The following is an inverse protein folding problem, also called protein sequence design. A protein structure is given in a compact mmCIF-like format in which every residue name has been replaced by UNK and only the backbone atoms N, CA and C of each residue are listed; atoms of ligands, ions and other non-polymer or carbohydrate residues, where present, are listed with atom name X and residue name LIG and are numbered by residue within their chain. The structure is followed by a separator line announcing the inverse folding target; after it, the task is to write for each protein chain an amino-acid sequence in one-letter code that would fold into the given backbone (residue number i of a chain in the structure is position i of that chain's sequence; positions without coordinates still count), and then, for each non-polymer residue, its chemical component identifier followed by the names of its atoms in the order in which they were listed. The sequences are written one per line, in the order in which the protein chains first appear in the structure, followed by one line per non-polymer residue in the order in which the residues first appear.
data_IF_139508414711
#
_entry.id   IF_139508414711
#
_cell.length_a   1.000
_cell.length_b   1.000
_cell.length_c   1.000
_cell.angle_alpha   90.00
_cell.angle_beta   90.00
_cell.angle_gamma   90.00
#
_symmetry.space_group_name_H-M   'P 1'
#
loop_
_entity.id
_entity.type
_entity.pdbx_description
1 polymer ?
#
# COMPACT_ATOMS: atom_id res chain seq x y z
N UNK A 1 -16.30 -52.26 -8.89
CA UNK A 1 -16.72 -52.25 -7.58
C UNK A 1 -15.17 -51.84 -7.04
N UNK A 2 -14.73 -50.10 -7.19
CA UNK A 2 -13.90 -50.18 -6.40
C UNK A 2 -13.85 -49.69 -5.19
N UNK A 3 -12.85 -50.35 -4.36
CA UNK A 3 -13.28 -50.37 -2.92
C UNK A 3 -12.77 -48.79 -2.32
N UNK A 4 -13.10 -48.56 -1.24
CA UNK A 4 -13.22 -47.53 -0.14
C UNK A 4 -12.23 -47.15 -0.13
N UNK A 5 -11.58 -45.79 -0.87
CA UNK A 5 -10.30 -44.73 -0.47
C UNK A 5 -10.03 -44.76 1.12
N UNK A 6 -8.66 -45.79 1.39
CA UNK A 6 -8.20 -45.41 2.93
C UNK A 6 -8.31 -43.95 3.28
N UNK A 7 -9.44 -43.23 4.38
CA UNK A 7 -9.15 -42.45 5.07
C UNK A 7 -7.43 -42.05 5.30
N UNK A 8 -7.38 -40.65 4.54
CA UNK A 8 -6.16 -39.88 4.75
C UNK A 8 -6.46 -39.80 6.11
N UNK A 9 -5.49 -40.35 6.56
CA UNK A 9 -4.43 -40.35 8.18
C UNK A 9 -3.98 -39.03 8.14
N UNK A 10 -4.53 -37.78 8.76
CA UNK A 10 -4.00 -36.42 8.78
C UNK A 10 -2.85 -36.76 10.54
N UNK A 11 -2.06 -36.92 9.84
CA UNK A 11 -0.80 -37.05 10.73
C UNK A 11 -0.53 -35.49 11.47
N UNK A 12 -0.74 -35.82 13.07
CA UNK A 12 -0.28 -34.92 14.01
C UNK A 12 0.97 -33.82 13.25
N UNK A 13 1.58 -34.97 12.82
CA UNK A 13 3.13 -34.08 12.40
C UNK A 13 2.70 -33.17 11.15
N UNK A 14 1.84 -32.89 10.54
CA UNK A 14 1.90 -32.17 9.49
C UNK A 14 1.20 -30.70 9.72
N UNK A 15 0.98 -30.69 11.29
CA UNK A 15 1.09 -29.17 12.08
C UNK A 15 1.92 -28.27 11.80
N UNK A 16 2.17 -27.17 11.07
CA UNK A 16 3.19 -26.46 10.96
C UNK A 16 3.51 -25.87 12.47
N UNK A 17 4.67 -26.05 13.12
CA UNK A 17 4.78 -25.07 14.05
C UNK A 17 4.70 -24.32 14.51
N UNK A 18 4.17 -23.89 16.05
CA UNK A 18 3.72 -22.68 16.37
C UNK A 18 5.03 -21.44 16.34
N UNK A 19 4.49 -20.25 15.70
CA UNK A 19 5.63 -19.16 15.67
C UNK A 19 6.01 -18.62 16.78
N UNK A 20 7.18 -17.96 17.00
CA UNK A 20 7.83 -17.63 18.02
C UNK A 20 7.11 -16.37 18.67
N UNK A 21 6.29 -15.66 17.92
CA UNK A 21 5.25 -15.17 18.93
C UNK A 21 4.44 -15.58 19.76
N UNK A 22 3.65 -16.91 19.29
CA UNK A 22 3.30 -17.60 20.15
C UNK A 22 3.86 -17.59 21.53
N UNK A 23 4.73 -18.42 21.30
CA UNK A 23 5.70 -18.65 22.78
C UNK A 23 5.85 -17.17 23.39
N UNK A 24 6.15 -15.95 23.08
CA UNK A 24 5.71 -14.89 23.76
C UNK A 24 5.15 -14.70 24.20
N UNK A 25 3.63 -14.98 23.68
CA UNK A 25 1.86 -14.65 24.30
C UNK A 25 2.16 -15.50 25.62
N UNK A 26 2.03 -16.78 25.58
CA UNK A 26 2.54 -17.49 26.77
C UNK A 26 3.32 -17.12 27.44
N UNK A 27 4.48 -16.77 27.34
CA UNK A 27 5.54 -16.46 28.10
C UNK A 27 5.25 -14.95 28.90
N UNK A 28 4.33 -13.98 28.01
CA UNK A 28 3.71 -12.76 28.91
C UNK A 28 2.63 -13.32 29.42
N UNK A 29 2.06 -13.70 29.43
CA UNK A 29 0.91 -14.05 30.50
C UNK A 29 1.48 -15.08 31.35
N UNK A 30 1.86 -15.85 31.16
CA UNK A 30 2.43 -16.17 32.44
C UNK A 30 3.21 -16.00 33.61
N UNK A 31 4.13 -14.70 33.06
CA UNK A 31 4.88 -13.73 33.75
C UNK A 31 3.56 -12.48 34.65
N UNK A 32 2.43 -12.19 33.80
CA UNK A 32 1.26 -11.28 34.06
C UNK A 32 0.58 -12.42 35.46
N UNK A 33 0.62 -14.08 34.84
CA UNK A 33 -0.03 -14.64 35.83
C UNK A 33 0.49 -15.01 37.15
N UNK A 34 1.64 -14.88 36.81
CA UNK A 34 3.21 -15.02 38.69
C UNK A 34 3.03 -13.48 38.63
N UNK A 35 3.36 -12.60 38.42
CA UNK A 35 3.45 -11.29 39.09
C UNK A 35 2.29 -10.13 38.42
N UNK A 36 1.16 -10.20 39.01
CA UNK A 36 0.05 -9.41 38.38
C UNK A 36 0.27 -8.07 37.76
N UNK A 37 1.04 -7.41 39.30
CA UNK A 37 1.81 -5.86 39.07
C UNK A 37 2.69 -5.50 37.82
N UNK A 38 3.05 -6.07 37.46
CA UNK A 38 3.49 -6.08 35.96
C UNK A 38 2.86 -5.82 35.15
N UNK A 39 1.81 -5.61 34.94
CA UNK A 39 1.24 -5.19 33.93
C UNK A 39 0.82 -3.46 34.10
N UNK A 40 1.33 -3.04 34.60
CA UNK A 40 1.93 -1.43 34.70
C UNK A 40 3.50 -1.11 33.86
N UNK A 41 4.23 -2.12 33.86
CA UNK A 41 5.47 -2.30 33.18
C UNK A 41 5.65 -2.74 31.72
N UNK A 42 4.63 -3.19 30.83
CA UNK A 42 4.52 -3.62 29.60
C UNK A 42 4.37 -2.54 28.40
N UNK A 43 3.56 -1.52 28.79
CA UNK A 43 3.67 -0.76 28.42
C UNK A 43 2.23 -0.39 28.03
N UNK A 44 1.50 0.56 26.63
CA UNK A 44 0.42 -0.02 25.80
C UNK A 44 0.55 -1.30 25.05
N UNK A 45 -0.18 -2.12 25.45
CA UNK A 45 -0.89 -3.31 24.99
C UNK A 45 -2.07 -3.53 24.71
N UNK A 46 -2.87 -3.96 23.92
CA UNK A 46 -4.46 -3.98 24.00
C UNK A 46 -5.05 -5.62 23.53
N UNK A 47 -6.12 -6.33 23.66
CA UNK A 47 -6.11 -7.45 22.97
C UNK A 47 -6.47 -7.43 22.47
N UNK A 48 -6.21 -6.76 21.36
CA UNK A 48 -5.95 -7.26 19.51
C UNK A 48 -4.76 -7.74 19.32
N UNK A 49 -3.75 -6.78 19.99
CA UNK A 49 -2.60 -7.10 19.58
C UNK A 49 -2.25 -9.15 19.23
N UNK A 50 -2.72 -9.68 20.34
CA UNK A 50 -2.80 -11.27 20.29
C UNK A 50 -2.97 -12.14 19.19
N UNK A 51 -2.24 -13.13 18.39
CA UNK A 51 -2.55 -13.58 17.30
C UNK A 51 -3.58 -14.68 18.02
N UNK A 52 -3.59 -15.67 19.23
CA UNK A 52 -4.60 -16.44 20.01
C UNK A 52 -5.97 -15.71 20.53
N UNK A 53 -6.90 -15.91 19.89
CA UNK A 53 -8.25 -15.20 20.76
C UNK A 53 -7.97 -15.74 22.41
N UNK A 54 -7.83 -16.92 22.38
CA UNK A 54 -7.48 -17.19 23.90
C UNK A 54 -6.51 -16.20 24.88
N UNK A 55 -5.66 -16.30 23.74
CA UNK A 55 -5.08 -15.26 25.01
C UNK A 55 -5.07 -13.81 25.40
N UNK A 56 -5.76 -13.23 23.97
CA UNK A 56 -6.79 -11.84 23.75
C UNK A 56 -7.49 -12.06 24.94
N UNK A 57 -8.67 -13.27 24.95
CA UNK A 57 -9.44 -13.03 26.34
C UNK A 57 -8.80 -13.10 27.79
N UNK A 58 -7.52 -13.85 27.72
CA UNK A 58 -6.88 -14.02 29.14
C UNK A 58 -6.25 -12.66 29.50
N UNK A 59 -6.29 -11.94 28.62
CA UNK A 59 -5.22 -10.41 28.75
C UNK A 59 -6.54 -9.57 28.91
N UNK A 60 -7.35 -9.70 27.98
CA UNK A 60 -8.65 -8.98 28.60
C UNK A 60 -8.99 -8.67 30.12
N UNK A 61 -9.19 -10.30 30.53
CA UNK A 61 -9.84 -10.63 31.66
C UNK A 61 -8.93 -9.58 32.91
N UNK A 62 -7.04 -10.35 32.92
CA UNK A 62 -6.34 -9.14 33.63
C UNK A 62 -6.21 -7.95 33.46
N UNK A 63 -6.78 -7.21 32.71
CA UNK A 63 -6.62 -5.97 32.57
C UNK A 63 -8.01 -5.00 33.32
N UNK A 64 -9.02 -6.39 33.15
CA UNK A 64 -10.40 -5.72 33.93
C UNK A 64 -10.33 -6.18 34.70
N UNK A 65 -9.30 -6.70 35.92
CA UNK A 65 -9.51 -7.28 36.91
C UNK A 65 -8.34 -5.95 37.73
N UNK A 66 -8.70 -6.19 39.26
CA UNK A 66 -7.70 -5.52 40.14
C UNK A 66 -6.83 -6.53 40.94
N UNK A 67 -5.67 -5.79 40.78
CA UNK A 67 -4.38 -7.57 40.92
C UNK A 67 -4.48 -7.38 42.42
N UNK A 68 -4.54 -8.46 42.73
CA UNK A 68 -4.64 -8.72 44.39
C UNK A 68 -2.98 -8.54 45.15
N UNK A 69 -2.78 -7.67 46.53
CA UNK A 69 -1.54 -7.32 46.31
C UNK A 69 -0.35 -8.85 46.91
N UNK A 70 0.67 -8.05 46.53
CA UNK A 70 1.87 -9.12 46.19
C UNK A 70 1.63 -10.51 48.02
N UNK A 71 1.11 -10.13 48.79
CA UNK A 71 1.73 -11.20 49.92
C UNK A 71 -0.15 -11.83 49.81
N UNK A 72 -1.16 -11.45 49.47
CA UNK A 72 -2.46 -12.06 49.28
C UNK A 72 -1.68 -13.22 48.32
N UNK A 73 -1.73 -12.74 46.85
CA UNK A 73 -1.09 -13.73 45.57
C UNK A 73 -0.50 -14.72 45.74
N UNK A 74 0.77 -14.16 47.30
CA UNK A 74 1.61 -15.61 47.27
C UNK A 74 1.05 -16.46 48.38
N UNK A 75 -0.26 -16.64 48.77
CA UNK A 75 -0.71 -17.34 49.79
C UNK A 75 -2.50 -18.14 48.87
N UNK A 76 -2.49 -17.30 47.87
CA UNK A 76 -3.40 -18.23 47.72
C UNK A 76 -3.74 -17.70 45.86
N UNK A 77 -4.22 -18.53 45.18
CA UNK A 77 -4.42 -19.14 43.51
C UNK A 77 -5.70 -17.99 43.49
N UNK A 78 -6.31 -17.08 44.04
CA UNK A 78 -7.58 -15.90 43.68
C UNK A 78 -7.33 -15.37 42.52
N UNK A 79 -6.41 -14.90 41.86
CA UNK A 79 -5.70 -14.49 40.62
C UNK A 79 -6.22 -15.39 39.46
N UNK A 80 -5.90 -16.32 39.47
CA UNK A 80 -5.70 -17.53 38.47
C UNK A 80 -7.15 -17.80 38.45
N UNK A 81 -8.13 -18.47 39.18
CA UNK A 81 -9.51 -18.63 39.62
C UNK A 81 -10.15 -17.36 38.50
N UNK A 82 -10.17 -16.10 39.09
CA UNK A 82 -10.50 -14.91 38.80
C UNK A 82 -10.31 -14.50 37.12
N UNK A 83 -9.44 -14.85 36.72
CA UNK A 83 -8.55 -14.79 35.70
C UNK A 83 -9.28 -15.91 34.80
N UNK A 84 -9.28 -16.98 34.51
CA UNK A 84 -10.16 -17.97 34.06
C UNK A 84 -11.15 -17.36 34.20
N UNK A 85 -12.18 -17.32 35.14
CA UNK A 85 -13.94 -17.31 35.14
C UNK A 85 -14.81 -16.46 34.34
N UNK A 86 -13.41 -15.09 34.10
CA UNK A 86 -13.87 -14.06 33.09
C UNK A 86 -13.10 -14.05 31.62
N UNK A 87 -12.19 -14.49 31.70
CA UNK A 87 -12.05 -15.00 30.13
C UNK A 87 -12.61 -16.26 30.02
N UNK A 88 -13.30 -16.74 30.29
CA UNK A 88 -14.54 -18.22 29.82
C UNK A 88 -15.76 -17.66 29.06
N UNK A 89 -16.12 -16.29 29.74
CA UNK A 89 -17.10 -16.03 29.07
C UNK A 89 -17.06 -14.58 27.70
N UNK A 90 -15.39 -14.88 27.09
CA UNK A 90 -14.87 -14.74 26.09
C UNK A 90 -14.45 -15.72 24.92
N UNK A 91 -14.44 -16.47 25.99
CA UNK A 91 -13.55 -17.82 25.71
C UNK A 91 -14.08 -18.89 26.22
N UNK A 92 -14.80 -19.63 25.88
CA UNK A 92 -15.96 -20.95 26.24
C UNK A 92 -14.77 -22.66 26.03
N UNK A 93 -13.93 -22.34 25.34
CA UNK A 93 -13.30 -23.24 25.21
C UNK A 93 -11.89 -23.36 26.19
N UNK A 94 -11.34 -22.51 26.74
CA UNK A 94 -10.77 -21.93 27.67
C UNK A 94 -10.66 -22.80 28.75
N UNK A 95 -9.88 -23.90 28.71
CA UNK A 95 -9.69 -25.22 29.93
C UNK A 95 -8.74 -24.84 31.20
N UNK A 96 -9.54 -25.15 32.71
CA UNK A 96 -8.86 -24.02 33.81
C UNK A 96 -7.30 -24.48 33.84
N UNK A 97 -6.93 -26.04 33.55
CA UNK A 97 -5.66 -26.63 33.65
C UNK A 97 -4.35 -25.29 32.61
N UNK A 98 -5.02 -24.85 31.58
CA UNK A 98 -4.08 -24.18 30.66
C UNK A 98 -3.37 -23.17 31.03
N UNK A 99 -4.15 -22.54 32.45
CA UNK A 99 -3.31 -20.79 32.64
C UNK A 99 -2.47 -21.63 33.52
N UNK A 100 -2.48 -22.58 33.93
CA UNK A 100 -0.75 -23.35 35.04
C UNK A 100 -0.15 -24.16 33.88
N UNK A 101 -0.01 -24.24 33.10
CA UNK A 101 0.67 -24.22 31.52
C UNK A 101 1.52 -22.92 30.89
N UNK A 102 0.24 -22.04 31.44
CA UNK A 102 1.01 -20.49 31.00
C UNK A 102 1.94 -20.23 31.49
N UNK A 103 1.70 -20.08 32.76
CA UNK A 103 2.67 -19.82 33.97
C UNK A 103 4.46 -20.93 33.65
N UNK A 104 3.93 -22.26 33.39
CA UNK A 104 4.79 -22.81 33.48
C UNK A 104 6.12 -22.46 32.03
N UNK A 105 5.13 -21.94 31.37
CA UNK A 105 6.24 -21.13 29.58
C UNK A 105 6.90 -19.63 29.88
N UNK A 106 6.58 -19.30 30.86
CA UNK A 106 7.22 -18.27 31.42
C UNK A 106 8.73 -18.37 32.44
N UNK A 107 9.92 -18.22 30.85
CA UNK A 107 11.15 -18.55 31.90
C UNK A 107 11.91 -17.43 32.75
N UNK A 108 11.75 -15.96 32.89
CA UNK A 108 11.76 -15.40 33.58
C UNK A 108 11.06 -13.91 33.77
N UNK A 109 9.73 -13.76 34.92
CA UNK A 109 8.78 -12.76 34.45
C UNK A 109 9.46 -11.61 34.49
N UNK A 110 10.60 -10.58 35.11
CA UNK A 110 10.89 -9.72 35.38
C UNK A 110 11.42 -9.07 33.65
N UNK A 111 10.92 -10.45 32.72
CA UNK A 111 11.72 -9.86 30.98
C UNK A 111 10.05 -9.79 30.53
N UNK A 112 8.68 -9.15 31.24
CA UNK A 112 7.56 -8.94 30.95
C UNK A 112 7.51 -8.18 29.56
N UNK A 113 8.49 -6.62 30.13
CA UNK A 113 8.13 -5.59 28.98
C UNK A 113 8.95 -5.89 27.97
N UNK A 114 9.72 -7.42 27.63
CA UNK A 114 10.72 -8.14 26.48
C UNK A 114 9.31 -8.52 25.49
N UNK A 115 8.50 -9.10 26.37
CA UNK A 115 7.86 -10.11 25.47
C UNK A 115 6.71 -9.29 25.17
N UNK A 116 5.89 -8.52 26.04
CA UNK A 116 5.19 -7.33 25.59
C UNK A 116 5.24 -6.57 24.06
N UNK A 117 6.74 -6.60 23.82
CA UNK A 117 7.38 -5.93 22.25
C UNK A 117 7.21 -6.93 21.50
N UNK A 118 7.46 -7.89 21.48
CA UNK A 118 7.36 -9.03 20.62
C UNK A 118 5.68 -9.13 20.33
N UNK A 119 5.00 -9.42 20.73
CA UNK A 119 3.38 -9.39 20.66
C UNK A 119 3.06 -7.94 19.77
N UNK A 120 3.51 -7.09 20.73
CA UNK A 120 3.23 -6.08 19.65
C UNK A 120 3.78 -5.82 18.14
N UNK A 121 5.29 -6.30 17.87
CA UNK A 121 5.83 -6.63 16.75
C UNK A 121 5.08 -7.74 16.06
N UNK A 122 4.84 -8.42 16.43
CA UNK A 122 3.82 -9.60 15.61
C UNK A 122 2.55 -9.19 15.30
N UNK A 123 1.95 -8.33 16.30
CA UNK A 123 0.68 -7.39 15.93
C UNK A 123 0.83 -6.61 14.60
N UNK A 124 1.86 -5.60 14.96
CA UNK A 124 2.34 -4.50 13.77
C UNK A 124 2.53 -5.66 11.99
N UNK A 125 2.93 -6.76 12.25
CA UNK A 125 3.65 -7.81 11.05
C UNK A 125 2.06 -7.73 10.22
N UNK A 126 1.32 -8.69 11.27
CA UNK A 126 -0.25 -9.12 10.65
C UNK A 126 -0.87 -7.81 10.32
N UNK A 127 -0.95 -6.49 10.55
CA UNK A 127 -1.64 -5.63 10.48
C UNK A 127 -1.18 -4.94 9.18
N UNK A 128 -0.01 -4.85 9.13
CA UNK A 128 0.73 -4.39 7.87
C UNK A 128 0.80 -5.34 6.85
N UNK A 129 0.77 -6.78 7.03
CA UNK A 129 -0.38 -7.95 6.03
C UNK A 129 -1.21 -7.44 5.58
N UNK A 130 -2.27 -7.44 6.58
CA UNK A 130 -3.64 -7.17 6.38
C UNK A 130 -4.07 -6.21 5.28
N UNK A 131 -3.21 -4.76 5.94
CA UNK A 131 -3.41 -3.64 4.91
C UNK A 131 -2.87 -3.86 3.37
N UNK A 132 -1.52 -4.65 3.24
CA UNK A 132 -1.03 -4.75 2.23
C UNK A 132 -1.72 -5.75 1.08
N UNK A 133 -2.84 -6.57 1.64
CA UNK A 133 -3.48 -7.63 0.89
C UNK A 133 -4.89 -6.56 0.43
N UNK A 134 -5.28 -5.98 1.74
CA UNK A 134 -6.24 -4.78 0.86
C UNK A 134 -6.28 -4.01 0.06
N UNK A 135 -4.79 -3.51 -0.33
CA UNK A 135 -4.63 -2.73 -0.87
C UNK A 135 -4.30 -3.38 -2.39
N UNK A 136 -3.79 -4.83 -2.18
CA UNK A 136 -3.83 -5.60 -3.59
C UNK A 136 -5.47 -5.74 -3.78
N UNK A 137 -5.91 -6.27 -3.53
CA UNK A 137 -7.50 -6.49 -3.37
C UNK A 137 -7.93 -5.52 -4.20
N UNK A 138 -7.55 -4.21 -4.06
CA UNK A 138 -8.25 -2.93 -4.36
C UNK A 138 -8.07 -2.92 -5.26
N UNK A 139 -6.83 -2.83 -5.96
CA UNK A 139 -6.07 -2.47 -7.20
C UNK A 139 -6.52 -3.22 -8.07
N UNK A 140 -6.77 -4.53 -8.12
CA UNK A 140 -7.27 -5.73 -9.22
C UNK A 140 -8.85 -6.05 -8.99
N UNK A 141 -9.22 -5.49 -8.17
CA UNK A 141 -11.16 -5.56 -8.38
C UNK A 141 -11.81 -4.61 -9.47
N UNK A 142 -11.69 -5.70 -10.06
CA UNK A 142 -12.36 -4.87 -11.68
C UNK A 142 -13.96 -4.81 -11.79
N UNK A 143 -14.74 -4.81 -10.60
CA UNK A 143 -16.23 -4.51 -10.50
C UNK A 143 -16.31 -3.50 -9.15
N UNK A 144 -15.28 -2.82 -8.86
CA UNK A 144 -15.41 -1.42 -8.04
C UNK A 144 -16.10 -0.22 -9.26
N UNK A 145 -16.72 0.66 -8.63
CA UNK A 145 -16.91 1.76 -9.89
C UNK A 145 -15.92 2.91 -9.77
N UNK A 146 -15.05 2.91 -8.87
CA UNK A 146 -13.50 3.41 -8.71
C UNK A 146 -12.32 3.11 -8.01
N UNK A 147 -11.40 2.05 -8.59
CA UNK A 147 -10.59 1.54 -8.00
C UNK A 147 -9.38 2.33 -7.97
N UNK A 148 -9.59 3.24 -8.38
CA UNK A 148 -8.20 4.20 -8.57
C UNK A 148 -8.44 4.85 -7.28
N UNK A 149 -9.39 5.64 -7.09
CA UNK A 149 -9.74 6.28 -5.61
C UNK A 149 -9.59 5.04 -4.74
N UNK A 150 -10.49 3.92 -4.58
CA UNK A 150 -10.33 3.37 -3.59
C UNK A 150 -8.74 2.26 -3.10
N UNK A 151 -7.84 1.89 -4.03
CA UNK A 151 -6.72 1.89 -4.19
C UNK A 151 -5.95 2.42 -3.27
N UNK A 152 -6.07 3.94 -3.64
CA UNK A 152 -5.21 5.16 -3.04
C UNK A 152 -5.99 5.34 -1.53
N UNK A 153 -6.99 5.12 -1.31
CA UNK A 153 -7.59 5.11 0.12
C UNK A 153 -6.93 3.99 1.06
N UNK A 154 -6.68 2.89 0.70
CA UNK A 154 -5.82 2.09 1.12
C UNK A 154 -4.44 2.36 1.39
N UNK A 155 -3.80 2.98 0.12
CA UNK A 155 -2.20 3.20 0.30
C UNK A 155 -1.98 4.68 0.92
N UNK A 156 -3.08 5.13 1.42
CA UNK A 156 -3.14 6.32 2.41
C UNK A 156 -3.29 5.82 4.18
N UNK A 157 -4.72 5.17 4.14
CA UNK A 157 -4.57 3.96 5.55
C UNK A 157 -3.01 3.43 6.07
N UNK A 158 -2.48 2.53 4.64
CA UNK A 158 -1.36 2.27 5.20
C UNK A 158 0.16 3.53 5.47
N UNK A 159 0.37 4.51 4.42
CA UNK A 159 1.11 5.37 4.93
C UNK A 159 0.71 6.04 6.46
N UNK A 160 -0.73 6.19 6.99
CA UNK A 160 -0.59 6.74 8.12
C UNK A 160 -0.53 5.66 9.30
N UNK A 161 -0.70 4.42 9.08
CA UNK A 161 -0.10 3.10 9.62
C UNK A 161 1.25 2.84 9.67
N UNK A 162 1.72 3.15 9.00
CA UNK A 162 3.50 3.30 8.82
C UNK A 162 4.08 4.46 9.88
N UNK A 163 3.30 6.00 9.48
CA UNK A 163 4.06 6.92 10.49
C UNK A 163 3.67 6.32 11.81
N UNK A 164 2.85 6.02 12.24
CA UNK A 164 2.28 5.81 13.56
C UNK A 164 3.54 4.69 14.35
N UNK A 165 3.75 3.32 13.42
CA UNK A 165 4.41 2.06 13.56
C UNK A 165 6.01 3.02 13.66
N UNK A 166 6.43 3.56 13.01
CA UNK A 166 7.81 4.52 12.82
C UNK A 166 7.63 5.25 14.12
N UNK A 167 6.78 5.82 15.10
CA UNK A 167 6.87 6.13 16.56
C UNK A 167 6.82 5.33 17.55
N UNK A 168 6.38 3.97 17.49
CA UNK A 168 6.60 3.07 18.31
C UNK A 168 7.33 2.71 18.07
N UNK A 169 8.15 1.87 17.32
CA UNK A 169 9.59 1.22 17.09
C UNK A 169 10.64 2.28 16.77
N UNK A 170 11.47 2.83 17.56
CA UNK A 170 12.58 3.93 17.45
C UNK A 170 13.45 2.78 16.04
N UNK A 171 13.95 3.93 15.17
CA UNK A 171 14.86 3.53 14.15
C UNK A 171 16.37 2.91 14.67
N UNK A 172 16.65 2.06 13.72
CA UNK A 172 17.82 1.31 14.44
C UNK A 172 19.12 1.10 13.07
N UNK A 173 19.86 1.86 13.05
CA UNK A 173 20.73 1.68 12.08
C UNK A 173 21.08 1.31 11.39
N UNK A 174 21.06 1.20 9.82
CA UNK A 174 21.75 0.40 8.78
C UNK A 174 20.96 -1.47 8.57
N UNK A 175 19.66 -1.17 8.48
CA UNK A 175 18.56 -2.27 8.33
C UNK A 175 17.63 -1.90 7.35
N UNK A 176 17.88 -1.67 6.08
CA UNK A 176 16.51 -2.26 4.97
C UNK A 176 16.45 -3.62 5.29
N UNK A 177 15.11 -3.99 4.69
CA UNK A 177 14.29 -5.44 4.40
C UNK A 177 15.78 -6.12 3.48
N UNK A 178 15.74 -8.03 4.02
CA UNK A 178 16.98 -8.76 2.96
C UNK A 178 16.15 -9.46 2.43
N UNK A 179 14.78 -9.17 2.38
CA UNK A 179 13.99 -10.11 1.50
C UNK A 179 14.12 -9.49 0.38
N UNK A 180 14.63 -11.19 -0.62
CA UNK A 180 14.39 -10.80 -2.18
C UNK A 180 13.20 -10.22 -2.48
N UNK A 181 12.96 -9.45 -3.50
CA UNK A 181 11.61 -8.52 -4.10
C UNK A 181 11.31 -9.50 -5.08
N UNK A 182 9.40 -9.63 -4.75
CA UNK A 182 9.16 -10.41 -5.95
C UNK A 182 9.16 -9.53 -7.11
N UNK A 183 9.14 -10.91 -8.40
CA UNK A 183 9.13 -9.90 -9.36
C UNK A 183 7.89 -9.14 -9.65
N UNK A 184 7.85 -8.27 -10.47
CA UNK A 184 7.06 -7.18 -10.87
C UNK A 184 5.99 -7.61 -11.23
N UNK A 185 4.63 -7.37 -10.65
CA UNK A 185 3.70 -8.52 -11.74
C UNK A 185 3.53 -7.91 -12.88
N UNK A 186 2.86 -8.71 -14.05
CA UNK A 186 2.79 -8.47 -15.33
C UNK A 186 1.98 -7.06 -15.22
N UNK A 187 2.28 -6.28 -15.84
CA UNK A 187 1.39 -5.50 -16.64
C UNK A 187 0.14 -5.70 -17.34
N UNK A 188 -1.05 -5.58 -17.00
CA UNK A 188 -1.82 -6.24 -18.00
C UNK A 188 -2.59 -6.25 -19.18
N UNK A 189 -1.48 -7.29 -19.99
CA UNK A 189 -1.23 -7.44 -21.16
C UNK A 189 -2.39 -7.72 -21.84
N UNK A 190 -3.75 -7.63 -21.79
CA UNK A 190 -4.87 -7.70 -22.36
C UNK A 190 -5.02 -7.23 -23.46
N UNK A 191 -6.37 -7.82 -24.06
CA UNK A 191 -6.51 -7.08 -25.97
C UNK A 191 -7.02 -5.48 -26.06
N UNK A 192 -7.65 -5.34 -24.67
CA UNK A 192 -8.35 -4.30 -24.25
C UNK A 192 -6.89 -3.18 -24.01
N UNK A 193 -5.63 -3.38 -23.05
CA UNK A 193 -5.13 -2.40 -22.94
C UNK A 193 -4.26 -2.33 -24.05
N UNK A 194 -3.64 -3.09 -24.58
CA UNK A 194 -3.39 -2.68 -26.41
C UNK A 194 -3.93 -1.94 -27.04
N UNK A 195 -5.29 -2.17 -26.64
CA UNK A 195 -5.75 -1.41 -27.89
C UNK A 195 -6.01 0.05 -27.29
N UNK A 196 -6.26 0.27 -26.70
CA UNK A 196 -5.83 1.56 -25.80
C UNK A 196 -4.73 1.84 -25.91
N UNK A 197 -3.44 1.73 -25.61
CA UNK A 197 -2.14 2.53 -25.71
C UNK A 197 -1.99 2.60 -27.24
N UNK A 198 -2.97 2.00 -28.32
CA UNK A 198 -2.91 1.89 -29.53
C UNK A 198 -3.11 3.13 -30.08
N UNK A 199 -4.74 3.39 -29.98
CA UNK A 199 -5.50 4.39 -30.01
C UNK A 199 -4.86 5.49 -29.66
N UNK A 200 -4.19 5.70 -28.16
CA UNK A 200 -3.87 6.62 -27.32
C UNK A 200 -2.18 7.11 -28.92
N UNK A 201 -1.29 6.50 -28.80
CA UNK A 201 -0.62 6.42 -29.94
C UNK A 201 -0.63 7.20 -31.03
N UNK A 202 -1.96 6.40 -32.09
CA UNK A 202 -2.73 6.90 -32.84
C UNK A 202 -2.80 8.39 -33.09
N UNK A 203 -3.72 8.59 -31.98
CA UNK A 203 -4.44 9.81 -31.22
C UNK A 203 -3.17 11.41 -31.45
N UNK A 204 -1.95 10.50 -30.54
CA UNK A 204 -0.65 11.19 -30.20
C UNK A 204 -0.09 11.61 -31.85
N UNK A 205 -0.25 11.02 -32.50
CA UNK A 205 0.36 11.07 -33.85
C UNK A 205 -0.38 12.32 -34.62
N UNK A 206 -0.93 11.76 -34.98
CA UNK A 206 -2.46 13.12 -35.31
C UNK A 206 -2.68 14.21 -34.78
N UNK A 207 -2.42 14.31 -33.86
CA UNK A 207 -2.32 15.82 -32.59
C UNK A 207 -1.29 15.88 -31.74
N UNK A 208 -0.20 16.31 -32.01
CA UNK A 208 0.99 16.64 -31.35
C UNK A 208 0.87 17.04 -30.15
N UNK A 209 -0.08 18.67 -30.72
CA UNK A 209 -0.15 19.83 -29.98
C UNK A 209 -0.74 19.57 -28.60
N UNK A 210 -1.79 18.23 -28.79
CA UNK A 210 -2.13 17.77 -26.92
C UNK A 210 -1.50 17.44 -26.07
N UNK A 211 -0.05 16.64 -26.95
CA UNK A 211 1.15 15.98 -25.77
C UNK A 211 1.72 17.12 -24.65
N UNK A 212 1.15 18.42 -25.07
CA UNK A 212 1.94 19.55 -24.04
C UNK A 212 0.46 19.56 -23.08
N UNK A 213 -0.21 19.08 -23.05
CA UNK A 213 -1.15 18.89 -21.95
C UNK A 213 -0.99 17.86 -21.28
N UNK A 214 -0.37 17.24 -21.70
CA UNK A 214 -0.12 15.67 -21.02
C UNK A 214 1.06 15.31 -20.48
N UNK A 215 1.71 16.33 -20.26
CA UNK A 215 3.52 16.04 -19.55
C UNK A 215 3.16 15.08 -17.99
N UNK A 216 1.98 14.82 -17.70
CA UNK A 216 1.29 13.84 -16.85
C UNK A 216 2.00 12.27 -17.27
N UNK A 217 1.73 11.73 -18.47
CA UNK A 217 2.09 10.48 -18.94
C UNK A 217 3.32 10.66 -19.56
N UNK A 218 4.06 9.52 -19.08
CA UNK A 218 5.13 8.84 -19.09
C UNK A 218 5.33 7.20 -19.80
N UNK A 219 6.28 7.36 -20.80
CA UNK A 219 6.77 5.94 -21.09
C UNK A 219 6.29 5.00 -20.58
N UNK A 220 7.26 4.68 -19.20
CA UNK A 220 7.43 3.59 -18.25
C UNK A 220 5.48 3.36 -17.89
N UNK A 221 4.53 4.09 -18.06
CA UNK A 221 3.03 4.12 -17.51
C UNK A 221 2.76 3.10 -18.72
N UNK A 222 2.87 2.57 -19.99
CA UNK A 222 2.28 1.16 -20.71
C UNK A 222 2.67 -0.06 -20.44
N UNK A 223 2.19 -0.49 -20.12
CA UNK A 223 1.78 -1.73 -20.15
C UNK A 223 2.59 -2.69 -21.20
N UNK A 224 2.57 -1.69 -22.60
CA UNK A 224 3.79 -2.27 -23.43
C UNK A 224 4.91 -1.73 -23.63
N UNK A 225 5.54 -2.30 -23.34
CA UNK A 225 7.03 -1.42 -23.37
C UNK A 225 7.52 -0.60 -25.14
N UNK A 226 7.41 -1.60 -25.83
CA UNK A 226 7.31 -1.10 -27.27
C UNK A 226 6.54 0.66 -27.39
N UNK A 227 5.28 0.30 -26.85
CA UNK A 227 4.01 1.27 -27.37
C UNK A 227 4.99 2.53 -26.10
N UNK A 228 5.22 2.01 -25.18
CA UNK A 228 5.82 3.26 -24.21
C UNK A 228 7.25 4.01 -24.70
N UNK A 229 7.49 3.07 -25.45
CA UNK A 229 8.98 3.62 -25.98
C UNK A 229 8.45 4.73 -27.83
N UNK A 230 7.50 3.73 -28.68
CA UNK A 230 7.10 4.81 -29.19
C UNK A 230 6.48 6.32 -29.14
N UNK A 231 5.81 6.00 -27.54
CA UNK A 231 5.70 7.34 -27.51
C UNK A 231 6.25 7.80 -26.98
N UNK A 232 7.26 7.62 -25.95
CA UNK A 232 8.63 8.84 -26.13
C UNK A 232 8.94 9.56 -27.13
N UNK A 233 9.66 8.88 -28.03
CA UNK A 233 9.63 9.25 -29.81
C UNK A 233 8.91 10.44 -29.79
N UNK A 234 7.15 10.14 -29.95
CA UNK A 234 6.36 10.74 -30.55
C UNK A 234 6.18 12.32 -29.76
N UNK A 235 6.71 11.90 -28.57
CA UNK A 235 7.01 13.12 -27.54
C UNK A 235 8.04 14.09 -27.47
N UNK A 236 8.75 13.66 -28.18
CA UNK A 236 10.66 14.30 -28.57
C UNK A 236 10.40 14.88 -29.48
N UNK A 237 9.90 14.45 -30.64
CA UNK A 237 9.36 14.99 -31.74
C UNK A 237 8.83 16.20 -32.07
N UNK A 238 7.55 16.37 -30.69
CA UNK A 238 6.88 17.20 -30.57
C UNK A 238 6.98 18.37 -29.73
N UNK A 239 8.14 17.58 -29.11
CA UNK A 239 8.83 18.96 -27.87
C UNK A 239 9.98 19.64 -28.64
N UNK A 240 10.74 18.86 -29.61
CA UNK A 240 11.93 19.73 -30.36
C UNK A 240 11.08 20.54 -31.17
N UNK A 241 9.75 20.46 -31.58
CA UNK A 241 8.94 21.62 -32.62
C UNK A 241 9.26 20.46 -33.91
N UNK A 242 10.05 18.85 -34.30
CA UNK A 242 9.91 18.91 -35.60
C UNK A 242 8.39 18.58 -35.99
N UNK A 243 8.25 17.60 -37.18
CA UNK A 243 7.42 17.16 -37.97
C UNK A 243 6.84 15.80 -36.82
N UNK A 244 5.90 15.38 -36.60
CA UNK A 244 4.96 14.62 -36.17
C UNK A 244 4.26 13.41 -37.47
N UNK A 245 4.55 12.69 -37.71
CA UNK A 245 3.63 11.38 -38.54
C UNK A 245 4.28 10.35 -38.45
N UNK A 246 3.94 9.41 -39.04
CA UNK A 246 4.48 7.52 -38.48
C UNK A 246 5.40 7.57 -38.98
N UNK A 247 5.94 8.42 -40.05
CA UNK A 247 7.51 7.92 -41.08
C UNK A 247 8.18 8.51 -39.81
N UNK A 248 8.27 10.00 -39.53
CA UNK A 248 9.58 10.47 -38.89
C UNK A 248 9.28 9.47 -37.07
N UNK A 249 8.28 9.30 -36.76
CA UNK A 249 8.39 8.54 -35.44
C UNK A 249 9.17 7.43 -35.56
N UNK A 250 8.64 6.62 -36.97
CA UNK A 250 9.31 5.21 -36.84
C UNK A 250 10.99 4.99 -37.50
N UNK A 251 11.32 6.64 -38.11
CA UNK A 251 12.89 6.81 -37.95
C UNK A 251 13.49 6.97 -37.06
N UNK A 252 12.68 7.44 -35.77
CA UNK A 252 13.06 8.13 -34.76
C UNK A 252 13.40 7.03 -34.04
N UNK A 253 12.30 6.49 -33.92
CA UNK A 253 12.64 4.88 -32.90
C UNK A 253 13.81 4.61 -33.54
N UNK A 254 14.02 4.10 -34.98
CA UNK A 254 15.12 3.46 -35.32
C UNK A 254 16.43 3.86 -34.58
N UNK A 255 16.31 5.30 -34.59
CA UNK A 255 17.61 6.15 -33.95
C UNK A 255 18.32 5.86 -32.57
N UNK A 256 17.10 5.59 -31.62
CA UNK A 256 17.36 5.21 -30.61
C UNK A 256 17.49 3.39 -30.38
N UNK A 257 17.73 3.21 -31.83
CA UNK A 257 18.02 1.55 -31.40
C UNK A 257 16.96 0.16 -30.97
N UNK A 258 15.99 0.75 -31.33
CA UNK A 258 14.48 0.28 -30.84
C UNK A 258 14.30 -0.44 -32.36
N UNK A 259 14.67 -2.01 -31.87
CA UNK A 259 13.81 -3.33 -32.99
C UNK A 259 13.05 -3.67 -32.66
N UNK A 260 11.80 -2.88 -33.43
CA UNK A 260 10.05 -3.22 -33.12
C UNK A 260 10.48 -4.92 -33.42
N UNK A 261 9.84 -5.58 -32.56
CA UNK A 261 9.71 -6.87 -33.08
C UNK A 261 8.54 -7.12 -33.97
N UNK A 262 7.89 -6.09 -34.69
CA UNK A 262 7.10 -5.98 -35.68
C UNK A 262 8.05 -5.25 -36.86
N UNK A 263 7.90 -5.90 -38.45
CA UNK A 263 7.36 -5.47 -39.43
C UNK A 263 7.26 -3.79 -39.20
N UNK A 264 8.39 -2.96 -39.73
CA UNK A 264 7.96 -1.58 -39.54
C UNK A 264 6.92 -1.12 -40.91
N UNK A 265 5.98 -2.12 -41.51
CA UNK A 265 4.32 -1.61 -41.86
C UNK A 265 3.62 -1.68 -40.69
N UNK A 266 3.74 -2.72 -40.00
CA UNK A 266 2.71 -2.89 -39.14
C UNK A 266 2.72 -1.92 -37.69
N UNK A 267 4.16 -0.93 -37.84
CA UNK A 267 3.83 0.41 -36.63
C UNK A 267 3.34 1.08 -37.26
N UNK A 268 3.33 1.11 -38.91
CA UNK A 268 3.20 2.51 -39.81
C UNK A 268 1.31 2.48 -39.48
N UNK A 269 1.08 1.25 -39.96
CA UNK A 269 -0.25 1.00 -39.86
C UNK A 269 -1.10 1.56 -38.23
N UNK A 270 -0.28 0.73 -37.35
CA UNK A 270 -0.78 1.13 -35.44
C UNK A 270 -0.91 2.70 -35.46
N UNK A 271 -0.30 3.28 -36.23
CA UNK A 271 -0.14 5.04 -35.57
C UNK A 271 -1.23 5.62 -36.28
N UNK A 272 -1.88 5.08 -37.69
CA UNK A 272 -2.60 5.64 -39.11
C UNK A 272 -4.07 6.07 -38.22
N UNK A 273 -4.75 5.32 -37.57
CA UNK A 273 -6.10 5.15 -37.28
C UNK A 273 -6.41 6.07 -35.94
N UNK A 274 -6.42 7.24 -35.90
CA UNK A 274 -6.49 7.81 -34.23
C UNK A 274 -8.23 7.40 -34.60
N UNK A 275 -8.72 7.40 -32.85
CA UNK A 275 -9.91 7.02 -32.62
C UNK A 275 -10.29 7.36 -30.92
N UNK A 276 -11.28 8.70 -30.97
CA UNK A 276 -11.50 9.41 -29.85
C UNK A 276 -10.36 10.29 -29.34
N UNK A 277 -10.35 11.08 -28.29
CA UNK A 277 -9.24 12.05 -27.82
C UNK A 277 -7.92 11.57 -26.86
N UNK A 278 -7.29 11.89 -27.54
CA UNK A 278 -5.75 11.54 -26.34
C UNK A 278 -5.60 11.63 -24.99
N UNK A 279 -6.10 12.78 -24.63
CA UNK A 279 -6.10 13.05 -22.91
C UNK A 279 -7.31 11.62 -22.34
N UNK A 280 -7.97 11.16 -23.16
CA UNK A 280 -8.86 10.24 -22.38
C UNK A 280 -8.21 9.15 -22.31
N UNK A 281 -7.40 8.32 -23.27
CA UNK A 281 -6.60 7.30 -23.62
C UNK A 281 -5.47 7.11 -22.59
N UNK A 282 -5.28 8.37 -22.86
CA UNK A 282 -4.20 8.78 -21.72
C UNK A 282 -4.36 8.38 -20.08
N UNK A 283 -5.33 9.02 -19.57
CA UNK A 283 -6.17 8.82 -18.13
C UNK A 283 -6.43 7.01 -18.46
N UNK A 284 -6.82 6.58 -19.41
CA UNK A 284 -6.98 5.57 -19.11
C UNK A 284 -5.83 4.79 -18.88
N UNK A 285 -4.53 4.85 -19.66
CA UNK A 285 -3.63 4.50 -18.98
C UNK A 285 -2.81 4.64 -18.22
N UNK A 286 -2.65 5.96 -17.61
CA UNK A 286 -2.36 6.29 -16.68
C UNK A 286 -2.77 5.37 -15.00
N UNK A 287 -4.36 5.35 -15.43
CA UNK A 287 -5.38 4.68 -14.17
C UNK A 287 -4.99 3.32 -14.09
N UNK A 288 -4.53 2.24 -15.19
CA UNK A 288 -3.73 1.28 -15.44
C UNK A 288 -2.66 1.51 -14.80
N UNK A 289 -1.17 2.22 -14.83
CA UNK A 289 -0.54 2.36 -14.16
C UNK A 289 -0.03 1.81 -13.12
N UNK A 290 -0.98 3.28 -12.30
CA UNK A 290 -1.51 3.40 -10.82
C UNK A 290 -2.06 2.79 -10.50
N UNK A 291 -2.97 1.88 -10.48
CA UNK A 291 -3.63 0.29 -10.28
C UNK A 291 -2.42 -0.62 -10.12
N UNK A 292 -1.46 -0.55 -11.48
CA UNK A 292 -0.13 -1.40 -11.38
C UNK A 292 0.50 -1.27 -10.27
N UNK A 293 0.97 0.04 -9.67
CA UNK A 293 1.68 0.16 -9.03
C UNK A 293 1.23 -0.35 -7.48
N UNK A 294 0.30 0.29 -7.51
CA UNK A 294 -1.10 0.15 -6.55
C UNK A 294 -0.41 -1.73 -5.67
N UNK A 295 -0.30 -2.25 -7.29
CA UNK A 295 -0.73 -4.00 -6.35
C UNK A 295 1.17 -4.43 -6.33
N UNK A 296 1.99 -3.46 -7.08
CA UNK A 296 3.07 -3.82 -7.19
C UNK A 296 3.79 -3.57 -5.56
N UNK A 297 3.04 -2.61 -5.03
CA UNK A 297 3.50 -1.73 -3.24
C UNK A 297 2.49 -3.03 -2.32
N UNK A 298 1.84 -3.38 -2.85
CA UNK A 298 0.71 -4.36 -2.08
C UNK A 298 1.82 -5.83 -2.05
N UNK A 299 1.88 -6.28 -3.05
CA UNK A 299 2.91 -7.68 -3.15
C UNK A 299 4.55 -7.44 -2.55
N UNK A 300 4.82 -6.36 -2.31
CA UNK A 300 6.25 -5.74 -1.92
C UNK A 300 6.32 -6.35 -0.65
N UNK A 301 5.19 -5.12 0.01
CA UNK A 301 4.78 -5.06 1.09
C UNK A 301 4.66 -6.71 1.79
N UNK A 302 3.92 -7.67 0.95
CA UNK A 302 3.37 -8.84 1.78
C UNK A 302 4.57 -9.66 1.86
N UNK A 303 5.60 -9.57 1.21
CA UNK A 303 6.61 -10.13 1.02
C UNK A 303 7.81 -9.81 2.08
N UNK A 304 7.89 -8.28 2.34
CA UNK A 304 8.26 -7.80 3.49
C UNK A 304 8.11 -9.12 4.99
N UNK A 305 6.29 -8.60 4.54
CA UNK A 305 5.81 -9.39 6.14
C UNK A 305 5.17 -10.78 6.24
N UNK A 306 5.98 -11.77 4.77
CA UNK A 306 6.47 -12.82 4.83
C UNK A 306 7.53 -13.40 5.22
N UNK A 307 8.27 -12.87 5.38
CA UNK A 307 10.11 -12.86 5.78
C UNK A 307 9.82 -12.73 7.17
N UNK A 308 10.20 -13.98 8.20
CA UNK A 308 10.08 -13.41 9.97
C UNK A 308 11.16 -12.65 9.99
N UNK A 309 12.55 -12.73 9.18
CA UNK A 309 13.81 -11.70 9.56
C UNK A 309 13.53 -10.80 9.58
N UNK A 310 12.91 -10.33 9.14
CA UNK A 310 12.67 -8.63 9.23
C UNK A 310 12.12 -7.98 9.76
N UNK A 311 12.64 -7.04 10.97
CA UNK A 311 12.33 -6.40 12.09
C UNK A 311 11.72 -5.50 11.67
N UNK A 312 10.17 -4.74 12.85
CA UNK A 312 9.35 -3.53 12.64
C UNK A 312 9.91 -2.87 11.62
N UNK A 313 11.05 -2.18 11.63
CA UNK A 313 12.12 -1.08 11.27
C UNK A 313 11.87 -1.20 10.14
N UNK A 314 13.08 -2.58 9.38
CA UNK A 314 12.64 -3.00 8.07
C UNK A 314 11.37 -2.83 7.58
N UNK A 315 10.72 -3.25 8.06
CA UNK A 315 9.45 -3.63 7.35
C UNK A 315 8.78 -1.90 7.22
N UNK A 316 8.59 -0.93 7.92
CA UNK A 316 8.42 0.32 7.95
C UNK A 316 9.11 1.01 6.54
N UNK A 317 10.14 0.55 7.19
CA UNK A 317 11.81 1.85 5.63
C UNK A 317 11.47 0.81 4.22
N UNK A 318 11.27 -0.19 4.22
CA UNK A 318 11.07 -1.19 3.16
C UNK A 318 9.53 -0.96 2.52
N UNK A 319 8.66 -0.79 3.24
CA UNK A 319 6.99 -0.45 3.12
C UNK A 319 7.63 1.31 2.14
N UNK A 320 7.65 2.19 2.99
CA UNK A 320 7.92 2.85 2.72
C UNK A 320 8.33 3.35 1.22
N UNK A 321 9.24 2.89 0.78
CA UNK A 321 10.38 2.73 -0.25
C UNK A 321 9.68 1.92 -1.00
N UNK A 322 8.12 1.41 -0.77
CA UNK A 322 7.67 0.40 -2.17
C UNK A 322 6.36 1.43 -1.98
N UNK A 323 6.18 1.99 -1.47
CA UNK A 323 5.19 3.19 -1.59
C UNK A 323 5.72 4.60 -2.21
N UNK A 324 6.69 4.54 -2.73
CA UNK A 324 6.99 5.89 -2.84
C UNK A 324 6.75 5.72 -4.74
N UNK A 325 6.97 5.07 -5.52
CA UNK A 325 6.56 4.65 -7.05
C UNK A 325 5.28 5.14 -7.17
N UNK A 326 4.07 4.44 -6.38
CA UNK A 326 2.99 4.94 -6.26
C UNK A 326 2.43 6.25 -6.02
N UNK A 327 3.12 6.72 -5.05
CA UNK A 327 3.29 8.18 -5.07
C UNK A 327 3.26 9.05 -6.06
N UNK A 328 4.71 8.58 -6.36
CA UNK A 328 4.78 9.41 -8.16
C UNK A 328 3.81 9.63 -9.07
N UNK A 329 3.19 7.92 -9.29
CA UNK A 329 1.90 7.79 -10.12
C UNK A 329 0.89 8.81 -9.46
N UNK A 330 0.55 8.34 -8.32
CA UNK A 330 -0.41 9.43 -7.81
C UNK A 330 -0.50 11.10 -8.04
N UNK A 331 0.72 11.88 -8.03
CA UNK A 331 1.14 12.75 -8.45
C UNK A 331 0.35 13.40 -9.66
N UNK A 332 0.96 12.58 -10.43
CA UNK A 332 0.79 12.59 -11.93
C UNK A 332 -0.85 12.21 -12.33
N UNK A 333 -1.32 11.42 -11.49
CA UNK A 333 -2.96 11.29 -11.54
C UNK A 333 -3.57 12.41 -11.37
N UNK A 334 -3.08 12.95 -10.24
CA UNK A 334 -4.41 13.94 -9.77
C UNK A 334 -4.20 15.21 -11.06
N UNK A 335 -2.84 15.46 -11.20
CA UNK A 335 -2.66 16.79 -12.16
C UNK A 335 -3.36 16.25 -13.54
N UNK A 336 -3.64 15.02 -14.17
CA UNK A 336 -4.34 14.55 -15.46
C UNK A 336 -6.06 14.57 -14.78
N UNK A 337 -6.32 14.69 -13.69
CA UNK A 337 -8.09 14.64 -13.95
C UNK A 337 -8.02 15.74 -12.60
N UNK A 338 -7.05 17.26 -12.45
CA UNK A 338 -7.96 18.19 -11.92
C UNK A 338 -8.45 19.09 -12.95
N UNK A 339 -9.82 19.32 -12.77
CA UNK A 339 -10.71 20.22 -13.34
C UNK A 339 -10.01 21.52 -13.97
N UNK A 340 -9.89 22.03 -15.21
CA UNK A 340 -9.35 22.90 -15.20
C UNK A 340 -9.84 24.17 -14.72
N UNK A 341 -9.00 25.20 -13.57
CA UNK A 341 -9.84 25.90 -12.91
C UNK A 341 -11.02 26.48 -14.09
N UNK A 342 -11.83 26.88 -13.20
CA UNK A 342 -13.26 27.95 -14.19
C UNK A 342 -12.47 29.22 -14.23
N UNK A 343 -12.16 29.61 -15.15
CA UNK A 343 -11.80 31.06 -15.39
C UNK A 343 -13.08 31.47 -15.12
N UNK A 344 -13.27 32.18 -13.92
CA UNK A 344 -14.29 32.96 -13.29
C UNK A 344 -13.82 34.70 -14.35
N UNK A 345 -14.58 34.81 -15.32
CA UNK A 345 -14.27 36.17 -16.36
C UNK A 345 -14.49 36.86 -15.60
N UNK A 346 -13.27 37.69 -15.14
CA UNK A 346 -13.11 39.04 -14.65
C UNK A 346 -14.43 39.78 -15.30
N UNK A 347 -15.70 39.82 -14.01
CA UNK A 347 -16.29 40.36 -14.19
C UNK A 347 -15.83 42.37 -15.03
N UNK A 348 -16.04 42.49 -16.14
CA UNK A 348 -15.79 43.70 -16.66
C UNK A 348 -16.83 44.57 -15.65
N UNK A 349 -15.92 45.21 -14.76
CA UNK A 349 -16.76 46.33 -14.25
C UNK A 349 -16.91 47.74 -15.30
N UNK A 350 -18.09 48.03 -15.11
CA UNK A 350 -18.56 49.01 -16.01
C UNK A 350 -17.39 50.30 -16.09
N UNK A 351 -16.86 50.56 -16.78
CA UNK A 351 -15.91 51.39 -17.09
C UNK A 351 -16.89 52.50 -16.30
N UNK A 352 -15.67 53.61 -15.83
CA UNK A 352 -15.99 54.40 -15.06
C UNK A 352 -15.66 55.78 -16.49
N UNK A 353 -16.46 56.84 -16.86
CA UNK A 353 -16.07 57.95 -17.61
C UNK A 353 -15.07 58.53 -17.02
N UNK A 354 -13.89 58.82 -17.72
CA UNK A 354 -12.69 59.81 -17.89
C UNK A 354 -12.81 60.84 -17.88
N UNK A 355 -12.94 61.94 -16.70
CA UNK A 355 -13.14 63.18 -16.49
C UNK A 355 -11.91 63.92 -17.23
N UNK A 356 -12.10 64.59 -18.27
CA UNK A 356 -11.18 65.38 -18.66
C UNK A 356 -10.44 66.57 -17.63
N UNK A 357 -9.44 67.17 -17.30
CA UNK A 357 -9.18 67.89 -16.70
C UNK A 357 -8.77 69.21 -17.53
N UNK A 358 -10.00 70.54 -17.19
CA UNK A 358 -10.19 71.42 -17.75
C UNK A 358 -8.26 72.12 -17.76
N UNK A 359 -8.24 72.59 -18.96
CA UNK A 359 -6.80 73.57 -18.95
C UNK A 359 -7.26 75.21 -19.08
N UNK A 360 -6.28 75.64 -17.31
CA UNK A 360 -6.21 76.94 -17.36
C UNK A 360 -5.19 77.93 -17.81
N UNK A 361 -6.23 78.49 -18.85
CA UNK A 361 -5.13 79.83 -19.65
C UNK A 361 -4.93 80.65 -18.71
N UNK A 362 -3.46 80.60 -18.33
CA UNK A 362 -2.81 81.86 -17.74
C UNK A 362 -2.31 83.02 -18.95
N UNK A 363 -3.09 84.19 -18.73
CA UNK A 363 -2.56 85.09 -19.56
C UNK A 363 -1.95 86.05 -19.29
N UNK A 364 -0.92 86.23 -19.81
CA UNK A 364 0.20 87.55 -19.65
C UNK A 364 0.47 88.31 -21.07
N UNK A 365 -0.44 89.79 -20.95
CA UNK A 365 -0.23 90.80 -21.22
C UNK A 365 -0.86 91.69 -20.97
#
# INVERSE_FOLDING_TARGET
MPGPTSGEDFDLDDIPPDPPVHHAEQALLGALLLDPHRLKTIGPLAPEHFASPAHAAVFAAMTGLTPPTPAVHAKEPAWITAVHSRARAQSPGLQPPYLHTLVSFCPVPEHAPAYARMVRAGHARRTLRAQAEHLTQAATDPTAPDPATTAMAHADALTGFLDNLASLFPPHPGSLPRTPLPPPPEHGRGDEAAYEERALLACAVAHPKTLTAMRWLQADDFATPLYGQLFRCVAQLAHCGDAVDPVTVLWEAQHHGLIPPLPPREVLDLLTTPAGAAEHWGERVLRRSLLHQARAAGLRIRAYTDDPANSVHQLVTGSRRALADLTAVRARWHHATRPAPTSIAARAGPRSPRTKPASTVRTGR
#
